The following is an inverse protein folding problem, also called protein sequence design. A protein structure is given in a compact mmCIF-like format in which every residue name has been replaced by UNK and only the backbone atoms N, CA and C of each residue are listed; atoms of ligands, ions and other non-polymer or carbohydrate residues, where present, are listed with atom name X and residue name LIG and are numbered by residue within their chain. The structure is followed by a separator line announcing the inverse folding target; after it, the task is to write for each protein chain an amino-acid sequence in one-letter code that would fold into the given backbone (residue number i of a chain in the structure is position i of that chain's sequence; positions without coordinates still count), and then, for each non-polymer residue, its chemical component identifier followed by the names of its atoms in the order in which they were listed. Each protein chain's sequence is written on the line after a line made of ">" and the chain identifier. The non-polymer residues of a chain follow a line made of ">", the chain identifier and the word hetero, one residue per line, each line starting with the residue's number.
data_IF_608203614006
#
_entry.id   IF_608203614006
#
_cell.length_a   1.000
_cell.length_b   1.000
_cell.length_c   1.000
_cell.angle_alpha   90.00
_cell.angle_beta   90.00
_cell.angle_gamma   90.00
#
_symmetry.space_group_name_H-M   'P 1'
#
loop_
_entity.id
_entity.type
_entity.pdbx_description
1 polymer ?
#
# COMPACT_ATOMS: atom_id res chain seq x y z
N UNK A 1 20.23 -8.79 -9.52
CA UNK A 1 21.20 -8.01 -8.55
C UNK A 1 20.76 -6.60 -9.59
N UNK A 2 20.08 -5.89 -9.60
CA UNK A 2 19.86 -4.34 -10.13
C UNK A 2 21.43 -4.06 -9.68
N UNK A 3 22.54 -3.80 -10.39
CA UNK A 3 23.91 -2.96 -9.73
C UNK A 3 23.46 -1.69 -9.58
N UNK A 4 24.01 -1.13 -8.04
CA UNK A 4 23.67 0.13 -7.51
C UNK A 4 23.51 1.21 -8.18
N UNK A 5 22.46 1.69 -8.82
CA UNK A 5 22.39 2.31 -9.38
C UNK A 5 22.63 4.32 -8.41
N UNK A 6 23.93 5.10 -9.16
CA UNK A 6 23.87 5.85 -7.98
C UNK A 6 22.83 7.02 -8.15
N UNK A 7 22.33 6.91 -6.73
CA UNK A 7 21.03 7.84 -6.58
C UNK A 7 20.51 9.44 -7.62
N UNK A 8 20.02 9.34 -8.15
CA UNK A 8 19.78 10.73 -8.89
C UNK A 8 18.67 11.68 -8.21
N UNK A 9 18.73 12.52 -7.26
CA UNK A 9 17.91 12.95 -6.94
C UNK A 9 17.15 14.10 -7.53
N UNK A 10 15.54 14.05 -7.55
CA UNK A 10 14.93 14.52 -8.54
C UNK A 10 14.22 15.92 -7.85
N UNK A 11 14.48 17.29 -7.68
CA UNK A 11 13.90 18.24 -6.91
C UNK A 11 12.62 18.30 -7.25
N UNK A 12 12.22 18.69 -5.77
CA UNK A 12 10.84 18.63 -5.48
C UNK A 12 10.48 19.27 -4.29
N UNK A 13 9.21 20.29 -4.68
CA UNK A 13 9.23 21.23 -3.18
C UNK A 13 7.32 20.85 -2.83
N UNK A 14 7.22 19.79 -1.79
CA UNK A 14 6.05 19.54 -1.04
C UNK A 14 5.56 20.25 -0.64
N UNK A 15 3.73 20.42 -1.00
CA UNK A 15 2.79 21.79 -0.55
C UNK A 15 3.26 21.63 1.03
N UNK A 16 3.26 22.56 1.71
CA UNK A 16 3.55 23.23 2.71
C UNK A 16 2.78 21.71 3.86
N UNK A 17 3.32 21.35 5.04
CA UNK A 17 2.92 20.16 5.60
C UNK A 17 1.64 20.23 6.47
N UNK A 18 0.57 19.75 6.43
CA UNK A 18 -0.74 20.54 6.93
C UNK A 18 -0.29 20.25 8.49
N UNK A 19 -1.32 21.13 9.37
CA UNK A 19 -1.23 21.36 10.78
C UNK A 19 -1.10 19.64 11.59
N UNK A 20 -2.11 18.78 11.19
CA UNK A 20 -2.41 17.34 11.39
C UNK A 20 -1.05 16.54 11.12
N UNK A 21 0.02 16.70 10.53
CA UNK A 21 1.26 16.30 10.33
C UNK A 21 2.07 16.22 11.30
N UNK A 22 1.68 17.39 12.12
CA UNK A 22 2.86 17.79 13.60
C UNK A 22 1.83 16.75 14.58
N UNK A 23 0.69 16.13 14.82
CA UNK A 23 0.02 15.67 15.46
C UNK A 23 0.57 14.54 15.50
N UNK A 24 0.29 13.73 17.01
CA UNK A 24 0.62 12.96 17.36
C UNK A 24 -0.84 11.40 18.00
N UNK A 25 -1.79 12.13 17.81
CA UNK A 25 -2.80 11.77 18.00
C UNK A 25 -3.92 12.65 16.82
N UNK A 26 -4.86 11.90 16.28
CA UNK A 26 -6.57 12.09 15.99
C UNK A 26 -7.30 13.08 17.31
N UNK A 27 -8.37 13.94 16.85
CA UNK A 27 -9.14 14.22 17.70
C UNK A 27 -10.08 13.10 18.42
N UNK A 28 -10.18 11.82 17.25
CA UNK A 28 -11.11 10.45 17.95
C UNK A 28 -9.65 9.62 17.79
N UNK A 29 -9.22 8.99 18.99
CA UNK A 29 -7.87 7.97 18.24
C UNK A 29 -8.18 6.74 18.21
N UNK A 30 -7.40 5.90 17.15
CA UNK A 30 -7.70 4.54 16.94
C UNK A 30 -7.62 4.00 18.57
N UNK A 31 -8.78 3.01 18.63
CA UNK A 31 -9.21 2.63 20.19
C UNK A 31 -8.20 1.58 19.89
N UNK A 32 -8.01 0.64 21.18
CA UNK A 32 -7.24 -0.06 21.83
C UNK A 32 -7.28 -1.24 20.16
N UNK A 33 -6.03 -2.03 19.78
CA UNK A 33 -5.84 -2.57 18.92
C UNK A 33 -5.75 -4.01 19.63
N UNK A 34 -6.04 -5.42 19.15
CA UNK A 34 -6.50 -6.67 19.64
C UNK A 34 -5.64 -7.57 18.61
N UNK A 35 -4.61 -8.28 18.89
CA UNK A 35 -3.58 -8.35 18.14
C UNK A 35 -3.69 -10.04 17.80
N UNK A 36 -3.65 -10.38 16.33
CA UNK A 36 -4.44 -12.30 15.73
C UNK A 36 -2.81 -12.43 15.18
N UNK A 37 -2.01 -13.21 16.30
CA UNK A 37 -0.66 -13.55 16.40
C UNK A 37 -0.58 -14.56 15.10
N UNK A 38 0.94 -14.09 14.00
CA UNK A 38 1.04 -15.08 12.93
C UNK A 38 2.04 -15.82 13.25
N UNK A 39 2.36 -17.21 12.61
CA UNK A 39 3.77 -17.53 12.47
C UNK A 39 4.97 -16.84 11.89
N UNK A 40 4.71 -16.03 11.11
CA UNK A 40 5.86 -15.05 10.37
C UNK A 40 5.69 -13.80 10.54
N UNK A 41 6.59 -12.54 10.29
CA UNK A 41 6.58 -11.41 10.80
C UNK A 41 6.14 -10.90 9.50
N UNK A 42 5.96 -9.16 9.90
CA UNK A 42 5.59 -8.06 8.56
C UNK A 42 3.78 -8.76 7.80
N UNK A 43 3.22 -9.01 8.08
CA UNK A 43 1.90 -9.08 7.52
C UNK A 43 1.84 -7.66 6.84
N UNK A 44 2.21 -7.29 5.23
CA UNK A 44 2.17 -6.00 5.16
C UNK A 44 0.88 -5.72 4.35
N UNK A 45 0.14 -6.52 4.17
CA UNK A 45 -1.14 -6.17 3.71
C UNK A 45 -2.29 -7.08 4.02
N UNK A 46 -4.01 -6.94 3.96
CA UNK A 46 -4.57 -7.58 4.66
C UNK A 46 -5.77 -7.21 3.78
N UNK A 47 -6.41 -8.73 3.36
CA UNK A 47 -7.41 -8.80 2.31
C UNK A 47 -8.97 -9.74 3.36
N UNK A 48 -9.90 -8.92 3.20
CA UNK A 48 -11.12 -10.13 3.68
C UNK A 48 -11.94 -11.31 2.69
N UNK A 49 -11.99 -12.22 2.49
CA UNK A 49 -12.80 -12.84 1.66
C UNK A 49 -14.01 -13.08 2.29
N UNK A 50 -15.13 -13.61 1.07
CA UNK A 50 -16.32 -13.24 1.12
C UNK A 50 -16.84 -14.17 2.54
N UNK A 51 -16.03 -15.11 2.75
CA UNK A 51 -16.67 -15.86 4.30
C UNK A 51 -15.90 -15.43 5.18
N UNK A 52 -15.76 -14.28 5.46
CA UNK A 52 -15.30 -13.28 6.43
C UNK A 52 -13.76 -13.80 7.09
N UNK A 53 -13.27 -14.78 6.33
CA UNK A 53 -11.57 -14.69 6.71
C UNK A 53 -10.76 -13.59 6.48
N UNK A 54 -9.90 -13.52 7.16
CA UNK A 54 -9.07 -12.40 6.99
C UNK A 54 -7.34 -13.68 6.22
N UNK A 55 -7.26 -12.44 5.09
CA UNK A 55 -5.56 -13.30 4.47
C UNK A 55 -5.04 -12.54 4.45
N UNK A 56 -3.16 -12.73 5.17
CA UNK A 56 -2.26 -12.03 5.49
C UNK A 56 -0.94 -12.55 4.75
N UNK A 57 -0.42 -11.98 4.16
CA UNK A 57 0.92 -12.81 3.69
C UNK A 57 2.50 -12.13 4.32
N UNK A 58 3.51 -13.10 4.86
CA UNK A 58 4.48 -12.23 5.55
C UNK A 58 5.54 -12.76 4.85
N UNK A 59 6.62 -12.12 5.67
CA UNK A 59 7.84 -11.96 4.69
C UNK A 59 8.88 -13.39 4.29
N UNK A 60 8.20 -14.38 5.06
CA UNK A 60 8.83 -15.42 4.38
C UNK A 60 8.05 -16.43 3.28
N UNK A 61 7.34 -15.41 2.47
CA UNK A 61 6.12 -15.59 1.75
C UNK A 61 5.34 -16.34 1.78
N UNK A 62 5.10 -17.00 2.97
CA UNK A 62 3.99 -17.61 3.37
C UNK A 62 2.27 -17.01 3.61
N UNK A 63 1.35 -17.43 2.90
CA UNK A 63 0.14 -16.70 3.48
C UNK A 63 -0.80 -17.54 3.93
N UNK A 64 -1.45 -17.13 4.81
CA UNK A 64 -2.22 -17.09 6.22
C UNK A 64 -3.30 -16.79 5.57
N UNK A 65 -4.72 -18.06 6.47
CA UNK A 65 -6.14 -17.50 6.36
C UNK A 65 -6.21 -17.63 8.21
N UNK A 66 -6.80 -16.43 8.03
CA UNK A 66 -7.45 -16.16 9.79
C UNK A 66 -9.18 -16.04 10.10
N UNK A 67 -9.06 -17.18 11.30
CA UNK A 67 -10.84 -16.84 11.71
C UNK A 67 -10.65 -15.83 12.35
N UNK A 68 -11.35 -14.03 12.32
CA UNK A 68 -11.29 -13.44 13.07
C UNK A 68 -12.02 -13.64 14.56
N UNK A 69 -12.44 -14.26 14.09
CA UNK A 69 -13.85 -15.11 15.83
C UNK A 69 -12.85 -15.67 16.38
N UNK A 70 -12.03 -17.30 16.06
CA UNK A 70 -11.82 -18.11 16.48
C UNK A 70 -10.48 -17.89 16.87
N UNK A 71 -9.87 -17.07 16.25
CA UNK A 71 -8.23 -17.11 15.95
C UNK A 71 -7.34 -17.79 15.72
N UNK A 72 -8.11 -18.73 15.25
CA UNK A 72 -7.51 -19.63 14.21
C UNK A 72 -6.98 -19.54 13.08
N UNK A 73 -5.27 -19.73 13.08
CA UNK A 73 -4.14 -19.34 11.73
C UNK A 73 -4.52 -20.83 10.61
N UNK A 74 -4.24 -20.48 9.71
CA UNK A 74 -4.11 -21.44 8.52
C UNK A 74 -2.91 -21.59 7.64
N UNK A 75 -1.89 -22.07 7.37
CA UNK A 75 -1.91 -22.04 5.89
C UNK A 75 -2.27 -22.45 4.62
N UNK A 76 -2.29 -21.53 3.73
CA UNK A 76 -2.72 -21.75 2.31
C UNK A 76 -1.76 -21.78 1.43
N UNK A 77 -0.66 -21.10 1.10
CA UNK A 77 0.36 -21.50 0.38
C UNK A 77 1.12 -20.67 0.85
N UNK A 78 2.48 -20.96 0.27
CA UNK A 78 3.95 -20.20 0.23
C UNK A 78 4.37 -19.24 -1.50
N UNK A 79 4.46 -18.01 -1.55
CA UNK A 79 5.05 -17.98 -3.17
C UNK A 79 6.34 -18.09 -3.14
N UNK A 80 6.85 -18.48 -2.17
CA UNK A 80 8.42 -18.97 -2.55
C UNK A 80 9.18 -16.68 -3.23
N UNK A 81 8.47 -16.19 -2.36
CA UNK A 81 8.96 -14.60 -2.73
C UNK A 81 8.28 -13.67 -1.39
N UNK A 82 8.28 -12.65 -1.68
CA UNK A 82 7.38 -11.56 -0.40
C UNK A 82 6.34 -11.06 -1.40
N UNK A 83 5.20 -11.67 -0.41
CA UNK A 83 3.70 -11.20 -0.95
C UNK A 83 3.70 -9.59 -0.24
N UNK A 84 3.34 -8.87 -1.06
CA UNK A 84 2.60 -7.63 -0.49
C UNK A 84 1.10 -7.29 -0.61
N UNK A 85 0.56 -6.64 -1.75
CA UNK A 85 -1.21 -5.98 -1.74
C UNK A 85 -1.36 -7.56 -2.46
N UNK A 86 -2.62 -7.48 -1.62
CA UNK A 86 -3.42 -8.85 -2.42
C UNK A 86 -5.10 -8.49 -2.51
N UNK A 87 -5.63 -9.20 -3.56
CA UNK A 87 -7.18 -9.04 -3.44
C UNK A 87 -7.81 -10.58 -3.28
N UNK A 88 -8.76 -10.57 -2.85
CA UNK A 88 -9.70 -11.98 -2.65
C UNK A 88 -10.92 -11.92 -3.51
N UNK A 89 -10.79 -13.12 -4.61
CA UNK A 89 -11.84 -13.28 -5.59
C UNK A 89 -12.99 -13.63 -4.81
N UNK A 90 -14.34 -13.95 -5.34
CA UNK A 90 -15.60 -14.49 -4.59
C UNK A 90 -15.43 -15.94 -4.84
N UNK A 91 -14.26 -16.35 -6.04
CA UNK A 91 -14.27 -18.11 -6.27
C UNK A 91 -13.45 -18.17 -5.09
N UNK A 92 -12.49 -17.16 -4.23
CA UNK A 92 -11.69 -18.25 -3.18
C UNK A 92 -10.11 -18.17 -3.40
N UNK A 93 -10.52 -18.00 -5.09
CA UNK A 93 -8.63 -17.45 -5.08
C UNK A 93 -8.41 -16.00 -4.70
N UNK A 94 -7.11 -15.83 -4.45
CA UNK A 94 -6.66 -14.78 -4.22
C UNK A 94 -5.67 -14.17 -5.53
N UNK A 95 -5.76 -12.93 -5.60
CA UNK A 95 -4.62 -12.08 -6.65
C UNK A 95 -3.59 -11.49 -5.44
N UNK A 96 -1.85 -11.86 -5.58
CA UNK A 96 -0.84 -11.34 -5.08
C UNK A 96 -0.05 -10.77 -5.92
N UNK A 97 0.10 -9.09 -5.29
CA UNK A 97 1.37 -8.52 -5.85
C UNK A 97 2.87 -9.21 -4.99
N UNK A 98 3.73 -9.69 -5.64
CA UNK A 98 4.49 -10.08 -4.71
C UNK A 98 6.01 -9.49 -5.22
N UNK A 99 6.59 -9.20 -4.08
CA UNK A 99 7.96 -8.57 -4.58
C UNK A 99 8.85 -8.86 -5.54
N UNK A 100 9.29 -9.81 -5.42
CA UNK A 100 9.99 -11.05 -6.25
C UNK A 100 9.81 -12.19 -7.44
N UNK A 101 8.27 -12.15 -7.69
CA UNK A 101 7.87 -12.70 -8.91
C UNK A 101 6.48 -11.90 -9.39
N UNK A 102 6.18 -10.95 -9.19
CA UNK A 102 5.65 -10.12 -10.00
C UNK A 102 3.90 -10.04 -9.18
N UNK A 103 2.97 -10.32 -10.52
CA UNK A 103 1.46 -10.29 -10.17
C UNK A 103 1.58 -11.78 -9.89
N UNK A 104 0.49 -12.74 -8.98
CA UNK A 104 0.40 -13.99 -8.93
C UNK A 104 -1.02 -14.18 -8.78
N UNK A 105 -1.53 -15.30 -9.40
CA UNK A 105 -2.82 -16.02 -8.76
C UNK A 105 -2.62 -16.97 -8.20
N UNK A 106 -3.15 -16.98 -6.84
CA UNK A 106 -3.18 -18.61 -5.44
C UNK A 106 -4.99 -18.97 -6.15
N UNK A 107 -5.04 -20.38 -6.83
CA UNK A 107 -6.05 -20.52 -6.78
C UNK A 107 -7.04 -21.48 -5.29
N UNK A 108 -8.01 -22.23 -5.46
CA UNK A 108 -8.57 -22.52 -4.36
C UNK A 108 -8.21 -23.79 -3.81
N UNK A 109 -7.26 -24.45 -4.58
CA UNK A 109 -6.53 -25.99 -4.80
C UNK A 109 -5.17 -25.52 -3.91
N UNK A 110 -4.90 -23.97 -3.74
CA UNK A 110 -3.18 -23.97 -3.33
C UNK A 110 -2.16 -23.86 -4.22
N UNK A 111 -2.65 -23.89 -5.67
CA UNK A 111 -1.49 -23.61 -6.93
C UNK A 111 -1.35 -21.85 -7.34
N UNK A 112 -0.57 -22.04 -7.68
CA UNK A 112 0.29 -20.66 -7.70
C UNK A 112 0.67 -20.69 -9.32
N UNK A 113 -0.30 -19.62 -9.86
CA UNK A 113 -0.10 -19.04 -11.25
C UNK A 113 0.74 -17.81 -11.46
N UNK A 114 2.19 -17.20 -12.13
CA UNK A 114 2.11 -16.23 -12.44
C UNK A 114 1.73 -15.50 -14.00
N UNK A 115 1.08 -14.43 -13.15
CA UNK A 115 0.36 -13.31 -14.23
C UNK A 115 1.18 -12.29 -15.37
N UNK A 116 1.96 -11.96 -13.97
CA UNK A 116 2.80 -10.91 -14.65
C UNK A 116 4.03 -10.83 -14.22
N UNK A 117 5.22 -11.19 -14.81
CA UNK A 117 6.29 -10.77 -14.10
C UNK A 117 7.15 -10.05 -15.06
N UNK A 118 7.07 -9.54 -15.81
CA UNK A 118 7.72 -9.10 -16.75
C UNK A 118 7.08 -7.95 -17.44
N UNK A 119 7.63 -6.27 -17.77
CA UNK A 119 6.61 -5.24 -18.29
C UNK A 119 7.97 -4.69 -19.88
N UNK A 120 7.29 -4.50 -20.91
CA UNK A 120 7.82 -4.16 -22.03
C UNK A 120 9.63 -4.91 -22.17
N UNK A 121 9.57 -6.15 -21.74
CA UNK A 121 11.06 -7.37 -21.55
C UNK A 121 11.71 -6.73 -20.57
N UNK A 122 11.39 -6.16 -19.87
CA UNK A 122 11.99 -5.92 -18.82
C UNK A 122 11.61 -6.79 -17.37
N UNK A 123 12.37 -7.26 -16.09
CA UNK A 123 11.43 -7.69 -14.88
C UNK A 123 10.42 -7.20 -14.45
N UNK A 124 9.73 -7.37 -13.99
CA UNK A 124 8.33 -6.54 -13.28
C UNK A 124 9.05 -5.95 -11.47
N UNK A 125 10.06 -5.23 -11.58
CA UNK A 125 10.11 -4.61 -10.27
C UNK A 125 8.91 -4.56 -8.97
N UNK A 126 8.84 -4.35 -8.20
CA UNK A 126 8.01 -4.04 -7.21
C UNK A 126 6.57 -4.22 -7.39
N UNK A 127 6.17 -5.01 -7.37
CA UNK A 127 4.75 -5.18 -7.56
C UNK A 127 4.29 -5.39 -6.45
N UNK A 128 2.78 -4.08 -6.39
CA UNK A 128 2.39 -3.38 -4.71
C UNK A 128 1.41 -3.85 -4.68
N UNK A 129 0.28 -3.35 -5.03
CA UNK A 129 -1.22 -3.68 -4.66
C UNK A 129 -1.60 -4.14 -6.01
N UNK A 130 -2.95 -4.62 -5.38
CA UNK A 130 -3.79 -4.92 -6.72
C UNK A 130 -5.29 -4.91 -6.19
N UNK A 131 -6.47 -4.45 -7.48
CA UNK A 131 -7.93 -4.82 -7.44
C UNK A 131 -7.95 -5.55 -8.55
N UNK A 132 -9.19 -6.23 -8.65
CA UNK A 132 -9.77 -6.75 -9.53
C UNK A 132 -11.43 -6.56 -9.94
N UNK A 133 -11.61 -5.80 -11.26
CA UNK A 133 -12.91 -5.35 -11.96
C UNK A 133 -14.06 -6.56 -12.19
N UNK A 134 -15.12 -6.00 -11.44
CA UNK A 134 -16.15 -7.30 -12.00
C UNK A 134 -16.36 -7.72 -13.37
N UNK A 135 -15.68 -7.39 -14.53
CA UNK A 135 -15.56 -7.99 -15.73
C UNK A 135 -13.99 -8.79 -16.19
N UNK A 136 -13.58 -9.00 -15.01
CA UNK A 136 -11.96 -9.63 -14.73
C UNK A 136 -10.97 -8.98 -15.09
N UNK A 137 -11.14 -7.69 -15.57
CA UNK A 137 -10.14 -6.69 -15.51
C UNK A 137 -9.30 -6.29 -14.26
N UNK A 138 -8.03 -6.35 -14.10
CA UNK A 138 -7.02 -6.12 -13.07
C UNK A 138 -6.58 -5.29 -13.22
N UNK A 139 -6.25 -4.13 -12.09
CA UNK A 139 -5.23 -2.78 -11.72
C UNK A 139 -4.73 -3.30 -10.79
N UNK A 140 -2.93 -2.88 -11.09
CA UNK A 140 -2.10 -3.36 -9.97
C UNK A 140 -0.92 -2.18 -10.23
N UNK A 141 -0.22 -1.68 -9.07
CA UNK A 141 0.76 -0.91 -9.11
C UNK A 141 2.16 -1.30 -9.20
N UNK A 142 3.29 -1.27 -9.33
CA UNK A 142 4.64 -1.02 -8.74
C UNK A 142 5.01 0.51 -8.66
N UNK A 143 5.67 0.48 -7.59
CA UNK A 143 6.37 1.39 -6.57
C UNK A 143 7.73 1.97 -6.94
N UNK A 144 7.89 1.04 -7.46
CA UNK A 144 9.72 1.61 -7.66
C UNK A 144 10.21 0.50 -9.29
N UNK A 145 11.15 1.06 -10.38
CA UNK A 145 11.91 0.49 -10.96
C UNK A 145 13.66 0.59 -10.56
N UNK A 146 13.77 1.58 -9.44
CA UNK A 146 14.93 1.35 -8.95
C UNK A 146 15.63 1.28 -7.71
N UNK A 147 14.67 0.97 -6.81
CA UNK A 147 15.28 0.24 -5.84
C UNK A 147 14.41 -0.97 -4.91
N UNK A 148 14.76 -1.44 -4.44
CA UNK A 148 14.39 -2.88 -3.99
C UNK A 148 13.40 -2.54 -2.39
N UNK A 149 12.62 -3.67 -2.27
CA UNK A 149 12.24 -3.37 -0.62
C UNK A 149 13.00 -3.31 0.17
N UNK A 150 13.99 -3.63 0.66
CA UNK A 150 15.34 -3.14 1.43
C UNK A 150 15.50 -1.53 1.46
N UNK A 151 15.62 -1.30 0.52
CA UNK A 151 16.03 -0.33 0.18
C UNK A 151 14.83 1.33 -0.24
N UNK A 152 13.42 0.58 -0.29
CA UNK A 152 12.81 1.66 -0.17
C UNK A 152 13.11 3.03 0.03
N UNK A 153 13.18 3.31 1.19
CA UNK A 153 13.30 4.85 1.68
C UNK A 153 14.46 5.64 0.39
N UNK A 154 15.24 4.90 -0.19
CA UNK A 154 16.11 5.34 -1.51
C UNK A 154 15.25 6.34 -2.99
N UNK A 155 14.54 5.46 -2.51
CA UNK A 155 13.09 6.01 -3.85
C UNK A 155 12.26 7.28 -2.91
N UNK A 156 12.16 7.67 -2.27
CA UNK A 156 11.48 8.70 -1.60
C UNK A 156 12.74 9.81 -1.20
N UNK A 157 14.22 9.34 -1.06
CA UNK A 157 14.71 10.10 -0.91
C UNK A 157 15.17 10.94 -2.49
N UNK A 158 15.50 9.97 -3.80
CA UNK A 158 15.66 10.06 -4.43
C UNK A 158 14.30 11.07 -5.67
N UNK A 159 13.49 11.10 -4.95
CA UNK A 159 11.62 11.05 -5.73
C UNK A 159 11.97 10.76 -6.87
N UNK A 160 11.97 9.51 -7.09
CA UNK A 160 12.43 8.78 -8.61
C UNK A 160 11.62 8.97 -9.72
N UNK A 161 10.04 8.99 -9.52
CA UNK A 161 9.05 8.89 -10.22
C UNK A 161 9.08 7.68 -11.02
N UNK A 162 9.18 7.00 -10.65
CA UNK A 162 9.45 5.36 -11.51
C UNK A 162 8.30 4.38 -11.33
N UNK A 163 7.06 4.77 -10.31
CA UNK A 163 5.91 3.87 -10.08
C UNK A 163 5.02 3.82 -10.91
N UNK A 164 4.36 3.18 -11.50
CA UNK A 164 3.55 2.53 -12.58
C UNK A 164 1.92 1.89 -11.71
N UNK A 165 1.29 2.64 -12.41
CA UNK A 165 -0.10 2.02 -12.66
C UNK A 165 -0.59 0.82 -13.51
N UNK A 166 -1.08 0.03 -13.93
CA UNK A 166 -1.08 -1.30 -14.79
C UNK A 166 -2.86 -1.20 -14.99
N UNK A 167 -2.98 -2.08 -15.96
CA UNK A 167 -4.23 -2.79 -16.37
C UNK A 167 -4.04 -4.16 -17.14
N UNK A 168 -4.26 -4.96 -16.33
CA UNK A 168 -4.37 -6.07 -17.36
C UNK A 168 -6.08 -6.97 -17.54
N UNK A 169 -5.90 -6.81 -19.01
CA UNK A 169 -7.31 -7.29 -19.61
C UNK A 169 -7.56 -8.86 -19.44
N UNK A 170 -9.19 -9.11 -19.54
CA UNK A 170 -9.10 -10.89 -19.47
C UNK A 170 -8.57 -11.63 -20.28
N UNK A 171 -7.55 -10.80 -21.78
CA UNK A 171 -7.36 -11.23 -23.04
C UNK A 171 -6.14 -11.57 -22.33
N UNK A 172 -5.39 -11.22 -21.17
CA UNK A 172 -3.50 -11.05 -21.03
C UNK A 172 -3.21 -9.91 -21.31
N UNK A 173 -4.16 -9.11 -22.10
CA UNK A 173 -3.18 -7.23 -22.83
C UNK A 173 -3.14 -6.75 -21.56
N UNK A 174 -1.38 -6.39 -21.07
CA UNK A 174 -1.35 -5.48 -20.28
C UNK A 174 -0.71 -4.39 -20.72
N UNK A 175 -1.19 -2.81 -19.98
CA UNK A 175 -1.50 -2.14 -20.37
C UNK A 175 -1.04 -0.35 -19.15
N UNK A 176 0.32 0.17 -19.50
CA UNK A 176 0.18 0.90 -18.38
C UNK A 176 -0.50 2.16 -18.61
N UNK A 177 -1.02 2.73 -17.33
CA UNK A 177 -2.26 2.97 -17.74
C UNK A 177 -1.50 4.83 -17.13
N UNK A 178 -0.73 4.62 -16.21
CA UNK A 178 0.16 5.91 -15.79
C UNK A 178 1.54 5.56 -15.34
N UNK A 179 2.32 6.23 -15.79
CA UNK A 179 3.82 5.83 -15.57
C UNK A 179 4.58 7.79 -14.95
N UNK A 180 5.35 7.17 -14.23
CA UNK A 180 6.06 8.47 -13.64
C UNK A 180 5.42 8.86 -12.00
N UNK A 181 4.70 7.70 -11.53
CA UNK A 181 3.86 8.09 -9.97
C UNK A 181 5.37 8.40 -8.95
N UNK A 182 5.17 8.91 -8.18
CA UNK A 182 5.92 8.87 -6.77
C UNK A 182 5.45 7.39 -5.70
N UNK A 183 6.48 6.55 -5.75
CA UNK A 183 6.24 5.23 -5.33
C UNK A 183 4.68 5.27 -5.49
N UNK A 184 4.47 4.25 -6.12
CA UNK A 184 2.75 4.26 -6.70
C UNK A 184 3.00 2.85 -5.65
N UNK A 185 1.54 2.96 -4.64
CA UNK A 185 1.05 1.78 -3.27
C UNK A 185 -0.21 1.36 -3.78
N UNK A 186 -0.78 1.45 -2.76
CA UNK A 186 -1.99 0.75 -2.78
C UNK A 186 -3.24 1.27 -3.99
N UNK A 187 -4.09 0.48 -4.43
CA UNK A 187 -4.91 0.61 -5.21
C UNK A 187 -6.51 0.28 -5.21
N UNK A 188 -7.14 0.90 -5.26
CA UNK A 188 -8.47 0.87 -5.41
C UNK A 188 -9.47 1.57 -6.43
N UNK A 189 -10.43 0.07 -7.10
CA UNK A 189 -11.46 0.26 -7.81
C UNK A 189 -13.16 1.16 -7.14
N UNK A 190 -13.16 2.43 -7.98
CA UNK A 190 -14.69 2.91 -7.30
C UNK A 190 -15.41 1.59 -7.59
N UNK A 191 -17.00 2.09 -6.53
CA UNK A 191 -17.79 1.13 -6.18
C UNK A 191 -18.66 1.13 -7.68
N UNK A 192 -18.72 2.33 -8.63
CA UNK A 192 -19.07 2.11 -10.10
C UNK A 192 -18.54 1.79 -10.93
N UNK A 193 -17.30 1.32 -11.10
CA UNK A 193 -16.24 1.17 -11.63
C UNK A 193 -15.91 2.07 -12.79
N UNK A 194 -16.26 3.54 -12.36
CA UNK A 194 -16.03 4.78 -13.41
C UNK A 194 -14.19 5.23 -13.23
N UNK A 195 -13.66 4.76 -12.06
CA UNK A 195 -12.42 5.04 -11.84
C UNK A 195 -11.08 3.94 -10.88
N UNK A 196 -10.30 3.89 -11.35
CA UNK A 196 -9.32 3.75 -10.34
C UNK A 196 -8.43 4.54 -9.69
N UNK A 197 -8.58 4.33 -8.17
CA UNK A 197 -7.49 5.21 -7.45
C UNK A 197 -6.27 4.66 -6.65
N UNK A 198 -4.61 5.44 -7.12
CA UNK A 198 -3.22 4.79 -6.37
C UNK A 198 -2.88 5.87 -5.79
N UNK A 199 -2.39 4.95 -4.26
CA UNK A 199 -1.67 6.20 -3.54
C UNK A 199 -0.22 6.60 -4.21
N UNK A 200 0.20 7.94 -3.87
CA UNK A 200 1.16 7.88 -4.17
C UNK A 200 2.44 8.59 -2.98
N UNK A 201 2.84 7.12 -2.24
CA UNK A 201 3.75 7.59 -0.95
C UNK A 201 4.26 8.62 -0.82
N UNK A 202 5.25 8.82 -2.04
CA UNK A 202 6.32 10.07 -2.09
C UNK A 202 5.92 11.17 -2.67
N UNK A 203 4.83 11.48 -3.47
CA UNK A 203 3.79 12.37 -3.17
C UNK A 203 2.81 13.00 -2.33
N UNK A 204 2.57 12.12 -1.09
CA UNK A 204 1.70 12.46 0.61
C UNK A 204 0.15 12.63 -0.79
N UNK A 205 -0.25 11.85 -1.68
CA UNK A 205 -1.69 11.81 -2.53
C UNK A 205 -2.40 11.12 -2.77
N UNK A 206 -3.54 10.52 -3.27
CA UNK A 206 -4.40 9.84 -3.70
C UNK A 206 -4.39 10.09 -5.53
N UNK A 207 -3.96 9.62 -6.12
CA UNK A 207 -4.33 10.06 -7.80
C UNK A 207 -5.16 9.00 -8.21
N UNK A 208 -5.88 9.58 -9.05
CA UNK A 208 -7.39 9.13 -9.56
C UNK A 208 -7.26 9.03 -11.18
N UNK A 209 -7.33 7.69 -12.02
CA UNK A 209 -7.51 7.68 -13.38
C UNK A 209 -8.45 7.14 -13.46
N UNK A 210 -9.46 7.80 -14.18
CA UNK A 210 -11.11 7.48 -14.70
C UNK A 210 -11.00 6.66 -16.23
N UNK A 211 -11.79 5.82 -15.95
CA UNK A 211 -11.98 4.46 -16.78
C UNK A 211 -12.85 4.73 -17.78
N UNK A 212 -13.82 5.49 -17.23
CA UNK A 212 -15.12 5.98 -17.95
C UNK A 212 -15.48 7.30 -18.05
N UNK A 213 -16.31 7.37 -19.04
CA UNK A 213 -17.37 8.37 -19.18
C UNK A 213 -16.24 9.77 -19.67
N UNK A 214 -16.70 11.00 -19.61
CA UNK A 214 -15.97 12.14 -20.27
C UNK A 214 -14.43 12.44 -20.22
N UNK A 215 -14.38 11.91 -18.80
CA UNK A 215 -12.92 11.96 -18.52
C UNK A 215 -11.99 10.89 -18.67
N UNK A 216 -12.44 9.92 -19.19
CA UNK A 216 -12.31 8.54 -19.75
C UNK A 216 -10.53 9.02 -20.32
N UNK A 217 -9.45 7.93 -19.55
CA UNK A 217 -7.96 7.95 -20.36
C UNK A 217 -7.79 8.80 -19.59
N UNK A 218 -7.74 10.26 -18.87
CA UNK A 218 -6.82 10.93 -17.76
C UNK A 218 -7.09 11.05 -16.13
N UNK A 219 -6.01 11.83 -15.18
CA UNK A 219 -6.34 11.54 -14.47
C UNK A 219 -6.06 12.89 -13.73
N UNK A 220 -6.50 12.96 -12.27
CA UNK A 220 -6.77 14.08 -11.30
C UNK A 220 -6.12 13.61 -10.09
N UNK A 221 -6.69 14.33 -9.24
CA UNK A 221 -6.18 13.93 -7.56
C UNK A 221 -7.65 13.85 -6.95
N UNK A 222 -7.32 12.62 -6.09
CA UNK A 222 -8.87 12.82 -5.48
C UNK A 222 -8.36 13.47 -4.12
N UNK A 223 -7.00 12.84 -3.49
CA UNK A 223 -6.87 14.16 -2.05
C UNK A 223 -5.32 14.57 -2.34
N UNK A 224 -5.08 15.37 -1.73
CA UNK A 224 -3.32 16.05 -2.01
C UNK A 224 -2.98 16.35 -0.47
N UNK A 225 -2.06 16.60 -0.13
CA UNK A 225 -1.36 17.02 0.80
C UNK A 225 -1.78 16.00 2.07
N UNK A 226 -1.49 15.37 2.20
CA UNK A 226 -2.15 14.12 3.14
C UNK A 226 -1.02 14.43 4.67
N UNK A 227 -1.38 14.02 5.57
CA UNK A 227 0.25 14.65 6.71
C UNK A 227 0.65 12.98 7.31
N UNK A 228 0.48 12.26 6.28
CA UNK A 228 1.21 11.37 6.68
C UNK A 228 2.04 10.65 4.78
N UNK A 229 2.42 9.71 4.95
CA UNK A 229 2.77 8.63 3.45
C UNK A 229 1.73 7.85 3.36
N UNK A 230 0.53 8.07 2.56
CA UNK A 230 0.09 7.07 2.11
C UNK A 230 0.47 5.58 1.64
N UNK A 231 -0.05 4.64 2.20
CA UNK A 231 0.65 3.21 1.45
C UNK A 231 -0.91 2.54 1.40
N UNK A 232 -1.02 1.24 1.38
CA UNK A 232 -1.98 0.32 0.76
C UNK A 232 -3.27 0.75 1.44
N UNK A 233 -4.46 1.02 0.49
CA UNK A 233 -5.73 1.39 0.21
C UNK A 233 -7.03 0.05 0.11
N UNK A 234 -8.17 0.16 0.99
CA UNK A 234 -9.09 -0.57 0.75
C UNK A 234 -10.51 0.13 0.28
N UNK A 235 -11.55 0.03 -0.63
CA UNK A 235 -12.26 0.24 -0.24
C UNK A 235 -13.28 -0.52 0.87
N UNK A 236 -14.14 0.08 1.47
CA UNK A 236 -14.91 0.03 2.79
C UNK A 236 -16.03 -0.57 2.82
N UNK A 237 -17.02 -1.61 3.53
CA UNK A 237 -18.49 -2.14 3.57
C UNK A 237 -19.27 -0.47 3.72
N UNK A 238 -18.50 0.67 4.34
CA UNK A 238 -18.98 1.56 4.39
C UNK A 238 -19.18 2.58 3.24
N UNK A 239 -18.90 2.04 2.27
CA UNK A 239 -18.15 3.08 0.94
C UNK A 239 -17.40 3.80 0.91
N UNK A 240 -16.53 4.17 1.71
CA UNK A 240 -15.24 4.72 1.84
C UNK A 240 -13.88 4.27 1.37
N UNK A 241 -12.80 5.03 0.86
CA UNK A 241 -11.75 4.51 0.58
C UNK A 241 -10.63 4.85 2.21
N UNK A 242 -10.33 3.96 2.95
CA UNK A 242 -9.59 3.26 3.44
C UNK A 242 -7.78 3.66 3.38
N UNK A 243 -7.37 4.45 3.69
CA UNK A 243 -6.11 4.64 3.50
C UNK A 243 -5.29 4.66 4.97
N UNK A 244 -3.75 3.84 5.06
CA UNK A 244 -3.18 3.84 5.79
C UNK A 244 -2.07 4.75 5.73
N UNK A 245 -1.83 5.16 6.79
CA UNK A 245 -0.27 6.10 7.04
C UNK A 245 0.54 5.66 8.04
N UNK A 246 1.27 4.74 7.06
CA UNK A 246 2.77 4.07 8.30
C UNK A 246 3.32 5.19 9.06
N UNK A 247 3.33 6.43 8.31
CA UNK A 247 4.64 7.45 9.36
C UNK A 247 3.71 8.80 9.08
N UNK A 248 3.69 9.41 10.15
CA UNK A 248 3.52 10.88 9.71
C UNK A 248 4.55 11.57 8.67
N UNK A 249 4.54 12.67 8.08
CA UNK A 249 5.82 13.43 7.10
C UNK A 249 6.49 13.67 7.76
N UNK A 250 7.87 13.66 7.66
CA UNK A 250 9.29 13.79 7.86
C UNK A 250 9.25 15.07 7.73
N UNK A 251 9.59 15.70 8.39
CA UNK A 251 9.89 17.29 8.46
C UNK A 251 11.44 17.87 7.61
N UNK A 252 12.32 16.41 7.87
CA UNK A 252 14.12 16.96 7.52
C UNK A 252 13.75 15.59 5.57
N UNK A 253 12.71 14.92 5.71
CA UNK A 253 12.48 14.62 4.36
C UNK A 253 11.94 15.82 3.29
N UNK A 254 10.95 17.34 3.94
CA UNK A 254 10.37 17.65 3.08
C UNK A 254 11.13 18.79 3.09
N UNK A 255 12.10 18.88 3.92
CA UNK A 255 13.56 20.18 3.70
C UNK A 255 14.60 19.83 2.66
N UNK A 256 14.79 18.28 3.11
CA UNK A 256 15.65 18.10 1.70
C UNK A 256 15.29 17.78 0.51
N UNK A 257 14.07 17.73 -0.12
CA UNK A 257 13.81 17.59 -1.07
C UNK A 257 14.23 18.71 -2.26
N UNK A 258 13.75 20.05 -1.77
CA UNK A 258 13.75 20.97 -2.93
C UNK A 258 15.30 21.64 -2.88
N UNK A 259 15.98 21.08 -1.80
CA UNK A 259 17.16 21.36 -1.58
C UNK A 259 18.34 20.72 -2.70
N UNK A 260 19.68 20.61 -3.09
CA UNK A 260 20.38 20.64 -4.57
C UNK A 260 20.70 18.96 -4.00
N UNK A 261 20.74 17.91 -5.09
CA UNK A 261 20.33 16.44 -4.36
C UNK A 261 21.69 15.82 -3.69
N UNK A 262 22.56 16.65 -3.99
CA UNK A 262 24.19 16.20 -2.76
C UNK A 262 23.75 15.47 -1.94
N UNK A 263 22.94 16.91 -1.14
CA UNK A 263 22.59 17.06 -0.13
C UNK A 263 22.35 15.40 0.70
N UNK A 264 20.85 15.18 -0.40
CA UNK A 264 19.84 13.35 -0.09
C UNK A 264 20.86 12.64 -0.19
N UNK A 265 22.32 12.61 -1.31
CA UNK A 265 23.15 11.83 -1.63
C UNK A 265 24.22 11.45 -0.11
N UNK A 266 24.70 12.43 0.56
CA UNK A 266 25.05 12.65 1.91
C UNK A 266 24.12 11.78 2.81
N UNK A 267 23.34 12.06 2.66
CA UNK A 267 22.40 11.58 4.09
C UNK A 267 21.71 9.70 3.61
N UNK A 268 21.75 9.56 2.37
CA UNK A 268 21.53 7.75 1.80
C UNK A 268 22.67 7.42 2.55
N UNK A 269 24.04 7.80 2.10
CA UNK A 269 25.33 7.13 2.65
C UNK A 269 25.59 7.07 4.54
N UNK A 270 25.13 7.47 4.99
CA UNK A 270 24.60 7.42 6.41
C UNK A 270 24.30 6.32 6.83
N UNK A 271 25.40 5.53 7.85
CA UNK A 271 24.65 4.70 8.74
C UNK A 271 23.50 4.20 8.78
N UNK A 272 22.51 3.08 8.69
CA UNK A 272 21.35 3.43 9.16
C UNK A 272 21.01 3.44 10.91
N UNK A 273 22.04 3.45 11.48
CA UNK A 273 21.96 3.75 12.72
C UNK A 273 21.65 5.15 13.29
N UNK A 274 22.52 6.08 11.97
CA UNK A 274 22.05 7.40 12.52
C UNK A 274 20.94 7.90 11.66
N UNK A 275 20.52 7.10 10.74
CA UNK A 275 19.07 7.31 10.43
C UNK A 275 18.09 7.71 10.70
N UNK A 276 17.12 8.87 11.03
CA UNK A 276 15.91 9.08 12.00
C UNK A 276 14.92 7.56 11.74
N UNK A 277 14.40 6.75 12.88
CA UNK A 277 13.43 5.81 12.42
C UNK A 277 12.01 6.55 12.26
N UNK A 278 11.33 6.28 12.04
CA UNK A 278 9.73 6.50 12.03
C UNK A 278 8.90 6.18 13.05
N UNK A 279 8.18 7.23 13.97
CA UNK A 279 7.77 7.64 15.05
C UNK A 279 6.81 5.74 15.20
N UNK A 280 6.61 5.38 16.14
CA UNK A 280 5.53 4.12 16.53
C UNK A 280 4.08 4.68 16.36
N UNK A 281 3.45 4.50 15.44
CA UNK A 281 2.32 4.82 15.39
C UNK A 281 1.64 3.98 14.67
N UNK A 282 0.46 3.59 14.97
CA UNK A 282 -1.01 3.06 14.22
C UNK A 282 -1.71 4.07 13.66
N UNK A 283 -2.07 4.78 12.38
CA UNK A 283 -2.51 5.28 11.39
C UNK A 283 -3.55 5.18 10.28
N UNK A 284 -4.71 5.45 10.48
CA UNK A 284 -5.57 5.28 9.21
C UNK A 284 -6.80 6.24 9.29
N UNK A 285 -6.70 6.92 7.66
CA UNK A 285 -7.50 7.72 7.48
C UNK A 285 -8.86 7.16 6.60
N UNK A 286 -10.17 7.67 6.38
CA UNK A 286 -10.77 7.15 5.39
C UNK A 286 -11.26 8.46 4.76
N UNK A 287 -11.82 8.44 3.33
CA UNK A 287 -12.10 9.58 2.28
C UNK A 287 -13.19 8.92 1.83
N UNK A 288 -13.79 10.05 1.49
CA UNK A 288 -14.66 9.37 0.19
C UNK A 288 -14.82 9.67 -0.92
N UNK A 289 -15.38 9.38 -2.14
CA UNK A 289 -15.12 9.47 -3.04
C UNK A 289 -14.87 11.39 -4.28
N UNK A 290 -15.07 12.44 -3.47
CA UNK A 290 -15.14 13.55 -3.55
C UNK A 290 -13.75 13.71 -2.75
N UNK A 291 -12.85 13.23 -1.72
CA UNK A 291 -11.87 13.32 -1.48
C UNK A 291 -11.93 14.48 0.37
N UNK A 292 -13.77 13.96 0.93
CA UNK A 292 -13.28 14.42 1.90
C UNK A 292 -13.16 13.46 2.86
N UNK A 293 -12.13 14.25 3.96
CA UNK A 293 -12.11 13.27 4.99
C UNK A 293 -13.38 12.86 5.65
N UNK A 294 -13.75 11.84 6.22
CA UNK A 294 -14.54 11.32 7.20
C UNK A 294 -14.06 10.83 8.74
N UNK A 295 -13.07 10.34 8.31
CA UNK A 295 -12.08 9.14 9.35
C UNK A 295 -11.17 9.44 9.55
N UNK A 296 -10.33 9.99 10.68
CA UNK A 296 -8.96 10.51 10.59
C UNK A 296 -8.30 9.70 12.52
N UNK A 297 -7.93 8.61 12.03
CA UNK A 297 -7.77 7.57 13.78
C UNK A 297 -6.33 7.27 13.77
N UNK A 298 -5.85 8.05 14.90
CA UNK A 298 -4.39 8.12 15.40
C UNK A 298 -4.21 7.49 16.45
N UNK A 299 -3.59 6.44 16.71
CA UNK A 299 -3.08 6.23 17.99
C UNK A 299 -1.11 6.30 17.70
N UNK A 300 -0.37 6.87 19.49
CA UNK A 300 0.86 6.85 19.11
C UNK A 300 0.97 5.82 20.74
N UNK A 301 2.22 5.12 20.38
CA UNK A 301 2.82 4.63 21.71
C UNK A 301 2.22 3.91 21.64
N UNK A 302 1.41 2.87 20.93
CA UNK A 302 0.84 1.35 20.98
C UNK A 302 1.82 -0.03 20.54
N UNK A 303 1.16 -0.81 20.97
CA UNK A 303 1.86 -2.31 21.00
C UNK A 303 2.03 -2.61 19.45
N UNK A 304 1.18 -1.52 18.67
CA UNK A 304 1.19 -2.23 17.35
C UNK A 304 1.51 -0.67 16.28
N UNK A 305 1.97 -0.96 15.50
CA UNK A 305 2.64 0.61 15.14
C UNK A 305 3.00 -0.49 13.29
N UNK A 306 3.07 0.91 12.23
CA UNK A 306 3.75 0.78 11.09
C UNK A 306 3.21 0.19 9.96
N UNK A 307 1.34 0.48 10.56
CA UNK A 307 0.25 -0.01 9.38
C UNK A 307 0.69 0.20 8.32
N UNK A 308 0.29 -0.78 7.69
CA UNK A 308 0.41 -0.67 6.04
C UNK A 308 -0.99 -1.01 5.25
N UNK A 309 -1.05 -2.05 5.71
CA UNK A 309 -2.85 -2.77 5.36
C UNK A 309 -3.81 -2.14 6.44
N UNK A 310 -4.84 -2.27 5.40
CA UNK A 310 -5.67 -1.95 6.20
C UNK A 310 -7.83 -3.26 5.45
N UNK A 311 -7.84 -3.30 6.07
CA UNK A 311 -9.83 -3.78 5.14
C UNK A 311 -10.45 -2.86 6.77
N UNK A 312 -11.56 -2.38 6.05
CA UNK A 312 -12.91 -2.22 7.03
C UNK A 312 -14.39 -3.09 6.22
N UNK A 313 -14.64 -3.55 7.67
CA UNK A 313 -15.96 -4.22 7.32
C UNK A 313 -16.66 -3.88 8.43
N UNK A 314 -18.28 -4.03 8.51
CA UNK A 314 -19.06 -3.86 9.60
C UNK A 314 -18.93 -3.41 10.67
N UNK A 315 -17.68 -1.50 10.78
CA UNK A 315 -17.23 -1.30 11.85
C UNK A 315 -16.18 -1.50 12.66
N UNK A 316 -15.39 -2.98 11.87
CA UNK A 316 -14.15 -3.57 12.29
C UNK A 316 -13.03 -2.91 10.97
N UNK A 317 -11.93 -2.72 11.83
CA UNK A 317 -10.59 -2.44 10.97
C UNK A 317 -9.59 -3.76 11.00
N UNK A 318 -9.50 -4.10 10.22
CA UNK A 318 -8.02 -5.14 10.18
C UNK A 318 -7.22 -4.63 9.42
N UNK A 319 -5.97 -4.71 10.15
CA UNK A 319 -4.90 -3.93 9.66
C UNK A 319 -3.56 -4.80 9.77
N UNK A 320 -2.86 -4.74 8.63
CA UNK A 320 -1.56 -5.27 8.30
C UNK A 320 0.00 -4.41 8.87
N UNK A 321 0.78 -4.80 9.17
CA UNK A 321 2.09 -3.98 9.22
C UNK A 321 3.18 -4.62 9.02
N UNK A 322 4.33 -3.95 8.64
CA UNK A 322 5.49 -3.96 7.94
C UNK A 322 6.50 -4.45 8.94
N UNK A 323 6.16 -4.35 10.99
CA UNK A 323 6.99 -4.38 11.64
C UNK A 323 6.22 -5.66 12.65
N UNK A 324 5.01 -5.73 12.82
CA UNK A 324 4.59 -6.82 13.82
C UNK A 324 4.83 -8.17 13.29
N UNK A 325 4.37 -9.42 14.10
CA UNK A 325 3.82 -10.53 14.16
C UNK A 325 2.38 -10.94 14.08
N UNK A 326 1.95 -9.84 13.82
CA UNK A 326 0.18 -10.15 14.06
C UNK A 326 -0.74 -9.35 13.00
N UNK A 327 -1.73 -9.69 12.67
CA UNK A 327 -2.90 -8.86 11.87
C UNK A 327 -3.72 -8.08 13.27
N UNK A 328 -3.52 -6.54 13.08
CA UNK A 328 -4.30 -5.62 13.90
C UNK A 328 -5.77 -5.55 14.13
N UNK A 329 -6.33 -5.69 15.17
CA UNK A 329 -8.25 -5.46 15.04
C UNK A 329 -8.13 -4.78 15.96
N UNK A 330 -9.35 -3.62 15.63
CA UNK A 330 -9.87 -2.86 15.82
C UNK A 330 -11.35 -2.18 15.51
N UNK A 331 -11.99 -1.03 16.22
CA UNK A 331 -13.24 -1.24 16.22
C UNK A 331 -13.17 0.70 15.46
N UNK A 332 -14.12 0.83 14.46
CA UNK A 332 -14.01 2.49 14.18
C UNK A 332 -15.07 2.92 15.49
N UNK A 333 -14.49 3.96 16.13
CA UNK A 333 -15.37 4.61 16.97
C UNK A 333 -16.48 5.37 16.60
N UNK A 334 -17.77 5.23 17.17
CA UNK A 334 -18.95 5.52 17.26
C UNK A 334 -19.11 7.14 17.30
#
# INVERSE_FOLDING_TARGET
>A
MVAGSTMQPQRWTPPPAPPRARETRSAIPLPQITRLELPGAAPEDVVRTGEGRIIAGVDDGSVYSIDPVAGTVSLLANTGGRPLGMHADADGSLLICDFHRGLLRLDSAGAIEVLVDEVDGEPLPFASNVVRAADGTIYFSSSSRRYPLDEWMGDLLEHSGTGRLFRLDPSGKLETLIDGLQFANGVVLSPDGSSVLVAETGAYRVTRYWLTGPKAGTYDRLIENLPGFPDNMALGSDGLVWITLPSPRNPLLDRLLPLPGILRRIVWALPEWVQPKPPRTAWVMAVDFDGKVVHDLQAEGTDYAMVTGVVEHDGMLYLGSLTETAVGVSRIPS
#
